data_IF_906173784120
#
_entry.id   IF_906173784120
#
_cell.length_a   1.000
_cell.length_b   1.000
_cell.length_c   1.000
_cell.angle_alpha   90.00
_cell.angle_beta   90.00
_cell.angle_gamma   90.00
#
_symmetry.space_group_name_H-M   'P 1'
#
loop_
_entity.id
_entity.type
_entity.pdbx_description
1 polymer ?
#
# COMPACT_ATOMS: atom_id res chain seq x y z
N UNK A 1 -1.25 3.80 5.44
CA UNK A 1 -2.68 3.58 4.79
C UNK A 1 -3.97 5.27 4.65
N UNK A 2 -3.80 5.90 5.45
CA UNK A 2 -5.11 7.20 5.99
C UNK A 2 -4.84 7.75 4.40
N UNK A 3 -3.39 8.64 4.16
CA UNK A 3 -2.75 9.18 2.72
C UNK A 3 -3.41 8.27 1.16
N UNK A 4 -3.37 7.39 1.56
CA UNK A 4 -3.41 6.43 0.38
C UNK A 4 -5.63 6.30 0.25
N UNK A 5 -5.95 6.20 1.35
CA UNK A 5 -7.36 6.11 1.15
C UNK A 5 -8.05 7.42 1.22
N UNK A 6 -7.51 8.67 1.97
CA UNK A 6 -7.75 10.22 1.88
C UNK A 6 -7.14 11.05 -0.13
N UNK A 7 -6.43 10.46 -0.63
CA UNK A 7 -6.49 11.24 -1.69
C UNK A 7 -6.84 10.23 -2.73
N UNK A 8 -7.68 9.31 -3.01
CA UNK A 8 -8.54 8.28 -3.96
C UNK A 8 -9.80 8.21 -3.65
N UNK A 9 -10.20 9.09 -2.46
CA UNK A 9 -11.71 8.99 -1.75
C UNK A 9 -12.04 7.53 -1.68
N UNK A 10 -10.39 6.11 -1.32
CA UNK A 10 -11.56 4.80 -1.28
C UNK A 10 -12.21 5.13 -0.29
N UNK A 11 -13.49 3.61 -0.48
CA UNK A 11 -14.40 3.22 0.37
C UNK A 11 -14.35 2.14 0.62
N UNK A 12 -13.83 1.27 1.54
CA UNK A 12 -13.66 -0.48 1.87
C UNK A 12 -14.81 -1.05 1.14
N UNK A 13 -16.08 -0.79 1.12
CA UNK A 13 -17.08 -1.62 0.15
C UNK A 13 -16.85 -1.63 -1.40
N UNK A 14 -15.86 -0.73 -1.51
CA UNK A 14 -15.46 -0.68 -3.10
C UNK A 14 -14.22 -1.29 -3.34
N UNK A 15 -13.49 -1.81 -2.56
CA UNK A 15 -12.07 -2.36 -2.61
C UNK A 15 -11.98 -4.40 -2.26
N UNK A 16 -11.56 -4.28 -3.71
CA UNK A 16 -11.54 -6.17 -4.39
C UNK A 16 -10.56 -7.02 -3.50
N UNK A 17 -9.82 -6.24 -3.32
CA UNK A 17 -8.52 -7.24 -2.77
C UNK A 17 -6.97 -5.84 -2.18
N UNK A 18 -6.43 -6.12 -1.01
CA UNK A 18 -5.18 -5.38 0.00
C UNK A 18 -4.26 -6.67 -0.79
N UNK A 19 -2.99 -6.42 -1.00
CA UNK A 19 -1.78 -7.15 -1.02
C UNK A 19 -0.68 -6.18 0.00
N UNK A 20 0.20 -6.71 0.53
CA UNK A 20 1.36 -6.49 1.35
C UNK A 20 2.35 -6.68 1.31
N UNK A 21 3.40 -5.86 0.73
CA UNK A 21 4.93 -6.69 0.55
C UNK A 21 5.70 -5.65 1.72
N UNK A 22 6.64 -6.92 2.12
CA UNK A 22 7.48 -6.14 3.28
C UNK A 22 8.71 -6.98 3.01
N UNK A 23 9.92 -6.18 3.08
CA UNK A 23 11.21 -6.30 2.75
C UNK A 23 12.13 -7.59 4.08
N UNK A 24 12.82 -8.46 3.55
CA UNK A 24 12.72 -9.55 4.21
C UNK A 24 14.01 -9.15 5.38
N UNK A 25 14.01 -7.96 5.62
CA UNK A 25 14.47 -7.71 6.99
C UNK A 25 13.51 -7.39 8.11
N UNK A 26 12.51 -6.91 7.54
CA UNK A 26 11.11 -6.60 8.64
C UNK A 26 10.58 -7.99 8.73
N UNK A 27 10.31 -8.60 10.41
CA UNK A 27 10.03 -9.69 10.81
C UNK A 27 9.05 -9.40 11.97
N UNK A 28 8.84 -8.42 12.35
CA UNK A 28 8.52 -7.69 14.10
C UNK A 28 6.83 -8.26 14.02
N UNK A 29 6.09 -8.03 12.67
CA UNK A 29 4.56 -8.60 12.37
C UNK A 29 4.75 -8.13 11.09
N UNK A 30 2.80 -8.50 10.81
CA UNK A 30 2.35 -8.42 9.48
C UNK A 30 2.05 -7.17 9.51
N UNK A 31 2.21 -6.44 8.33
CA UNK A 31 2.01 -5.30 8.15
C UNK A 31 0.69 -4.68 8.13
N UNK A 32 -0.55 -5.78 7.25
CA UNK A 32 -1.85 -5.95 7.44
C UNK A 32 -2.27 -5.60 8.41
N UNK A 33 -1.52 -6.11 9.80
CA UNK A 33 -2.44 -6.22 10.98
C UNK A 33 -2.88 -4.58 11.50
N UNK A 34 -2.45 -3.31 10.71
CA UNK A 34 -3.03 -2.17 10.56
C UNK A 34 -4.03 -1.75 10.09
N UNK A 35 -4.97 -2.71 9.01
CA UNK A 35 -6.48 -2.83 8.91
C UNK A 35 -7.37 -2.39 9.92
N UNK A 36 -7.04 -3.82 10.89
CA UNK A 36 -8.09 -3.87 11.99
C UNK A 36 -8.39 -2.68 12.62
N UNK A 37 -7.88 -0.92 12.57
CA UNK A 37 -8.24 -0.17 13.08
C UNK A 37 -8.91 1.10 12.03
N UNK A 38 -9.01 0.49 11.19
CA UNK A 38 -9.85 0.97 9.94
C UNK A 38 -11.43 0.45 10.13
N UNK A 39 -11.99 1.42 10.61
CA UNK A 39 -13.66 1.22 10.35
C UNK A 39 -14.05 0.20 9.23
N UNK A 40 -14.56 -0.41 8.80
CA UNK A 40 -15.71 -0.61 7.76
C UNK A 40 -14.71 -2.32 6.80
N UNK A 41 -13.01 -2.18 6.97
CA UNK A 41 -12.43 -2.76 6.64
C UNK A 41 -12.41 -4.39 6.41
N UNK A 42 -13.24 -4.75 7.63
CA UNK A 42 -12.98 -6.23 8.18
C UNK A 42 -13.13 -6.97 7.49
N UNK A 43 -14.07 -6.89 6.22
CA UNK A 43 -14.64 -7.82 4.78
C UNK A 43 -13.54 -8.00 4.00
N UNK A 44 -12.69 -6.95 3.92
CA UNK A 44 -11.65 -6.97 2.59
C UNK A 44 -11.09 -7.98 2.60
N UNK A 45 -10.54 -8.95 2.03
CA UNK A 45 -9.79 -9.73 1.33
C UNK A 45 -8.00 -9.11 1.51
N UNK A 46 -7.64 -9.83 2.14
CA UNK A 46 -5.93 -8.96 2.39
C UNK A 46 -4.91 -10.24 2.61
N UNK A 47 -3.64 -10.08 1.20
CA UNK A 47 -2.75 -10.98 1.37
C UNK A 47 -1.42 -10.40 2.02
N UNK A 48 -0.15 -10.99 2.51
CA UNK A 48 0.83 -10.66 2.90
C UNK A 48 2.03 -11.51 2.37
N UNK A 49 3.09 -11.00 1.25
CA UNK A 49 4.00 -11.11 0.68
C UNK A 49 5.47 -10.51 1.32
N UNK A 50 6.53 -11.73 1.18
CA UNK A 50 7.68 -11.01 0.98
C UNK A 50 8.12 -10.11 -0.28
N UNK A 51 9.15 -9.41 -0.18
CA UNK A 51 8.99 -8.24 -1.26
C UNK A 51 10.53 -9.27 -1.83
N UNK A 52 10.68 -9.21 -3.19
CA UNK A 52 11.97 -10.09 -3.74
C UNK A 52 13.04 -9.55 -3.09
N UNK A 53 14.09 -9.92 -2.41
CA UNK A 53 15.45 -9.25 -2.05
C UNK A 53 16.54 -8.56 -2.91
N UNK A 54 16.25 -7.69 -3.80
CA UNK A 54 17.13 -7.27 -4.75
C UNK A 54 18.39 -6.28 -3.83
N UNK A 55 19.31 -6.89 -4.46
CA UNK A 55 20.81 -6.04 -3.69
C UNK A 55 20.72 -4.94 -3.84
N UNK A 56 21.06 -4.17 -2.75
CA UNK A 56 21.49 -2.08 -2.84
C UNK A 56 19.98 -2.05 -3.05
N UNK A 57 18.33 -2.45 -2.83
CA UNK A 57 17.32 -2.21 -2.76
C UNK A 57 16.69 -1.59 -0.98
N UNK A 58 15.97 -0.61 -1.56
CA UNK A 58 15.44 -0.08 -0.22
C UNK A 58 15.23 -1.05 0.92
N UNK A 59 15.60 -0.68 2.08
CA UNK A 59 15.62 -1.27 3.15
C UNK A 59 14.35 -0.94 3.80
N UNK A 60 13.88 -1.73 5.09
CA UNK A 60 12.70 -1.71 5.98
C UNK A 60 11.59 -0.94 5.12
N UNK A 61 11.28 -1.52 3.74
CA UNK A 61 10.14 -0.89 3.33
C UNK A 61 9.37 -2.16 3.15
N UNK A 62 7.84 -1.42 2.95
CA UNK A 62 6.54 -1.77 2.80
C UNK A 62 5.77 -1.39 1.61
N UNK A 63 5.26 -2.43 0.76
CA UNK A 63 4.50 -1.71 0.04
C UNK A 63 2.68 -2.05 -0.03
N UNK A 64 2.16 -1.71 -0.44
CA UNK A 64 0.71 -2.13 -0.51
C UNK A 64 0.02 -1.67 -1.74
N UNK A 65 -0.53 -2.49 -2.66
CA UNK A 65 -1.20 -2.36 -3.91
C UNK A 65 -2.62 -2.56 -3.08
N UNK A 66 -3.39 -1.71 -4.06
CA UNK A 66 -4.76 -2.06 -3.70
C UNK A 66 -5.58 -2.66 -4.80
N UNK A 67 -6.63 -3.10 -5.15
CA UNK A 67 -7.44 -3.33 -5.33
C UNK A 67 -8.70 -2.57 -5.84
N UNK A 68 -9.34 -1.44 -6.28
CA UNK A 68 -10.02 -1.01 -5.85
C UNK A 68 -10.96 -0.65 -7.54
N UNK A 69 -12.27 -0.66 -7.03
CA UNK A 69 -13.43 -0.58 -8.22
C UNK A 69 -13.84 1.19 -8.28
N UNK A 70 -13.47 1.92 -9.41
CA UNK A 70 -13.35 3.19 -9.25
C UNK A 70 -13.86 3.64 -10.88
N UNK A 71 -14.27 4.67 -11.06
CA UNK A 71 -14.42 5.36 -12.01
C UNK A 71 -13.15 6.52 -12.51
N UNK A 72 -12.26 6.98 -11.86
CA UNK A 72 -11.03 7.64 -12.10
C UNK A 72 -10.11 7.19 -13.31
N UNK A 73 -9.83 7.74 -13.80
CA UNK A 73 -8.93 7.66 -15.09
C UNK A 73 -7.61 6.88 -14.30
N UNK A 74 -6.36 6.30 -15.34
CA UNK A 74 -5.35 5.97 -14.49
C UNK A 74 -4.35 7.13 -14.14
N UNK A 75 -4.05 8.25 -15.37
CA UNK A 75 -3.34 9.20 -14.52
C UNK A 75 -4.05 9.89 -13.26
N UNK A 76 -5.66 9.77 -13.11
CA UNK A 76 -5.54 10.08 -11.86
C UNK A 76 -5.41 9.53 -10.51
N UNK A 77 -5.37 8.63 -10.73
CA UNK A 77 -5.04 7.78 -9.33
C UNK A 77 -3.61 7.96 -8.59
N UNK A 78 -3.66 8.66 -7.26
CA UNK A 78 -2.85 9.59 -6.80
C UNK A 78 -2.52 8.22 -5.80
N UNK A 79 -1.11 7.66 -6.28
CA UNK A 79 0.29 6.93 -5.75
C UNK A 79 0.55 7.69 -4.38
N UNK A 80 1.02 6.99 -3.65
CA UNK A 80 1.43 7.34 -2.21
C UNK A 80 3.06 6.90 -1.71
N UNK A 81 4.00 7.59 -1.91
CA UNK A 81 5.39 7.18 -1.19
C UNK A 81 5.98 8.49 -0.50
N UNK A 82 6.09 7.58 0.98
CA UNK A 82 6.37 8.27 2.15
C UNK A 82 7.64 7.68 2.38
N UNK A 83 8.45 8.73 2.84
CA UNK A 83 9.58 8.73 3.91
C UNK A 83 10.73 8.35 2.61
N UNK A 84 11.17 7.26 2.97
CA UNK A 84 12.43 7.13 2.28
C UNK A 84 12.10 6.30 0.89
N UNK A 85 11.13 6.00 0.87
CA UNK A 85 9.97 5.44 -0.05
C UNK A 85 9.75 6.41 -1.50
N UNK A 86 9.83 7.54 -0.93
CA UNK A 86 9.98 8.93 -2.12
C UNK A 86 11.13 8.69 -3.12
N UNK A 87 11.91 7.91 -2.92
CA UNK A 87 13.17 7.59 -3.80
C UNK A 87 13.32 6.62 -4.68
N UNK A 88 11.62 5.89 -4.23
CA UNK A 88 11.33 5.22 -5.82
C UNK A 88 10.67 5.14 -6.46
N UNK A 89 10.50 7.04 -6.80
CA UNK A 89 9.55 7.17 -7.89
C UNK A 89 10.10 8.76 -7.74
N UNK A 90 10.98 8.89 -8.39
CA UNK A 90 11.81 9.94 -8.25
C UNK A 90 10.64 11.27 -9.28
N UNK A 91 10.14 10.47 -10.32
CA UNK A 91 8.89 10.98 -11.04
C UNK A 91 7.52 11.86 -10.71
N UNK A 92 7.74 11.12 -9.29
CA UNK A 92 5.77 11.23 -8.70
C UNK A 92 6.24 12.30 -7.51
N UNK A 93 7.07 12.56 -7.17
CA UNK A 93 7.54 13.13 -5.97
C UNK A 93 8.06 14.67 -5.88
N UNK A 94 7.30 15.26 -7.17
CA UNK A 94 7.23 16.66 -7.01
C UNK A 94 6.08 17.66 -6.53
#
# INVERSE_FOLDING_TARGET
MNALIEKNGIKPDRVASLLFSATADIRSAFPSKVMRQFSGWKYVPIMNMQEIPVEGSLARCIRILIHVDTDLGQEDVKHVYLRRAAALRPDLTE
#
